data_IF_131153520697
#
_entry.id   IF_131153520697
#
_cell.length_a   1.000
_cell.length_b   1.000
_cell.length_c   1.000
_cell.angle_alpha   90.00
_cell.angle_beta   90.00
_cell.angle_gamma   90.00
#
_symmetry.space_group_name_H-M   'P 1'
#
loop_
_entity.id
_entity.type
_entity.pdbx_description
1 polymer ?
#
# COMPACT_ATOMS: atom_id res chain seq x y z
N UNK A 1 -12.45 13.26 -22.67
CA UNK A 1 -10.92 13.04 -22.58
C UNK A 1 -10.72 12.76 -21.12
N UNK A 2 -9.85 12.37 -20.77
CA UNK A 2 -9.38 12.16 -19.17
C UNK A 2 -8.11 12.69 -19.19
N UNK A 3 -7.60 13.98 -18.99
CA UNK A 3 -6.66 14.76 -18.48
C UNK A 3 -5.86 14.49 -17.73
N UNK A 4 -6.38 13.70 -16.33
CA UNK A 4 -5.47 13.56 -15.09
C UNK A 4 -6.22 12.19 -14.52
N UNK A 5 -5.71 11.04 -14.38
CA UNK A 5 -6.31 10.24 -13.92
C UNK A 5 -5.23 9.77 -12.40
N UNK A 6 -5.51 9.72 -11.30
CA UNK A 6 -5.23 9.19 -9.90
C UNK A 6 -5.95 7.99 -9.62
N UNK A 7 -5.38 6.85 -9.12
CA UNK A 7 -5.87 6.00 -8.33
C UNK A 7 -5.47 5.38 -7.16
N UNK A 8 -5.99 5.31 -6.00
CA UNK A 8 -5.05 5.43 -4.84
C UNK A 8 -5.86 4.58 -3.96
N UNK A 9 -4.95 3.29 -3.11
CA UNK A 9 -5.78 2.39 -2.74
C UNK A 9 -5.15 1.68 -1.66
N UNK A 10 -5.86 1.56 0.04
CA UNK A 10 -4.75 0.77 0.87
C UNK A 10 -5.88 0.30 1.66
N UNK A 11 -4.77 -1.00 2.17
CA UNK A 11 -5.88 -1.81 2.86
C UNK A 11 -5.32 -1.84 4.61
N UNK A 12 -5.92 -1.36 5.60
CA UNK A 12 -5.31 -0.77 6.51
C UNK A 12 -6.69 -1.49 7.93
N UNK A 13 -5.66 -1.23 8.97
CA UNK A 13 -6.34 -1.66 9.63
C UNK A 13 -7.61 -0.40 10.00
N UNK A 14 -8.96 -0.45 10.52
CA UNK A 14 -9.57 0.54 10.89
C UNK A 14 -8.76 1.62 12.06
N UNK A 15 -9.76 2.73 11.63
CA UNK A 15 -8.99 4.05 12.68
C UNK A 15 -8.62 3.83 14.13
N UNK A 16 -9.82 2.92 14.79
CA UNK A 16 -10.04 2.45 16.13
C UNK A 16 -9.00 1.55 16.36
N UNK A 17 -8.14 0.75 15.42
CA UNK A 17 -7.38 -0.41 15.52
C UNK A 17 -5.62 -0.03 15.25
N UNK A 18 -5.47 0.95 15.28
CA UNK A 18 -4.14 1.37 14.30
C UNK A 18 -3.45 2.32 15.74
N UNK A 19 -3.45 1.11 16.19
CA UNK A 19 -2.76 1.74 17.57
C UNK A 19 -1.19 1.05 18.17
N UNK A 20 -0.53 0.73 16.93
CA UNK A 20 1.11 0.70 17.02
C UNK A 20 1.58 1.58 16.26
N UNK A 21 2.68 1.97 16.41
CA UNK A 21 3.49 3.13 15.69
C UNK A 21 3.72 3.43 14.15
N UNK A 22 3.69 1.69 13.74
CA UNK A 22 3.65 1.76 11.94
C UNK A 22 2.05 2.74 11.91
N UNK A 23 0.98 2.55 12.55
CA UNK A 23 -0.22 2.63 12.95
C UNK A 23 -1.42 1.49 11.23
N UNK A 24 -0.13 0.29 11.49
CA UNK A 24 -0.47 -0.93 10.42
C UNK A 24 -0.26 -2.03 11.27
N UNK A 25 -1.70 -2.93 10.49
CA UNK A 25 -1.65 -4.69 10.98
C UNK A 25 -1.93 -5.29 9.72
N UNK A 26 -1.28 -6.66 9.80
CA UNK A 26 -1.33 -7.50 8.32
C UNK A 26 -2.68 -7.38 8.08
N UNK A 27 -3.22 -8.09 7.12
CA UNK A 27 -5.14 -8.80 7.14
C UNK A 27 -4.90 -8.99 5.61
N UNK A 28 -3.80 -9.62 5.12
CA UNK A 28 -3.61 -10.56 3.93
C UNK A 28 -2.20 -10.50 3.50
N UNK A 29 -1.89 -11.54 2.70
CA UNK A 29 -0.39 -11.94 2.55
C UNK A 29 1.01 -10.97 2.86
N UNK A 30 0.94 -10.98 4.26
CA UNK A 30 2.08 -10.53 4.80
C UNK A 30 3.43 -10.13 4.60
N UNK A 31 3.95 -11.23 3.36
CA UNK A 31 5.02 -10.73 3.00
C UNK A 31 5.02 -10.39 2.04
N UNK A 32 3.87 -9.99 0.67
CA UNK A 32 3.45 -9.57 0.14
C UNK A 32 3.54 -7.83 0.04
N UNK A 33 3.24 -7.47 1.30
CA UNK A 33 3.16 -6.15 1.82
C UNK A 33 4.35 -5.61 1.51
N UNK A 34 5.63 -6.49 2.52
CA UNK A 34 6.91 -6.04 2.84
C UNK A 34 7.64 -6.06 1.70
N UNK A 35 7.42 -6.92 0.32
CA UNK A 35 8.41 -7.43 -0.59
C UNK A 35 7.80 -6.06 -1.45
N UNK A 36 6.74 -5.74 -1.68
CA UNK A 36 6.14 -4.62 -2.46
C UNK A 36 6.86 -3.25 -2.14
N UNK A 37 7.30 -3.23 -0.84
CA UNK A 37 7.91 -1.95 -0.05
C UNK A 37 9.92 -1.84 -0.79
N UNK A 38 10.04 -3.11 -1.70
CA UNK A 38 11.27 -3.07 -2.74
C UNK A 38 11.36 -2.78 -3.98
N UNK A 39 9.91 -2.50 -4.36
CA UNK A 39 9.80 -2.41 -6.10
C UNK A 39 9.89 -0.65 -6.52
N UNK A 40 10.33 -0.37 -7.40
CA UNK A 40 10.41 1.23 -7.78
C UNK A 40 8.80 1.68 -8.10
N UNK A 41 9.14 2.57 -8.96
CA UNK A 41 7.68 2.76 -9.08
C UNK A 41 8.07 4.34 -10.59
N UNK A 42 6.65 4.03 -11.27
CA UNK A 42 6.67 4.83 -12.43
C UNK A 42 5.20 5.18 -12.68
N UNK A 43 5.68 6.79 -13.04
CA UNK A 43 4.01 7.72 -13.46
C UNK A 43 4.24 8.60 -13.98
N UNK A 44 2.86 9.57 -14.42
CA UNK A 44 3.58 10.44 -15.46
C UNK A 44 2.34 11.36 -14.84
N UNK A 45 3.39 12.47 -14.51
CA UNK A 45 2.40 14.03 -13.75
C UNK A 45 2.51 15.27 -14.48
N UNK A 46 1.93 15.69 -15.18
CA UNK A 46 1.66 16.74 -15.98
C UNK A 46 2.38 17.10 -16.88
N UNK A 47 2.54 15.79 -18.37
CA UNK A 47 3.34 15.64 -18.66
C UNK A 47 4.80 14.82 -18.67
N UNK A 48 5.01 15.09 -17.51
CA UNK A 48 6.29 14.37 -17.28
C UNK A 48 6.09 12.98 -16.63
N UNK A 49 7.14 12.37 -17.40
CA UNK A 49 7.44 11.11 -16.62
C UNK A 49 8.75 11.11 -15.27
N UNK A 50 8.26 10.34 -14.24
CA UNK A 50 9.23 10.13 -12.95
C UNK A 50 9.12 8.94 -12.57
N UNK A 51 10.72 8.46 -12.47
CA UNK A 51 10.63 6.98 -12.52
C UNK A 51 11.60 6.94 -10.91
N UNK A 52 11.31 6.37 -9.83
CA UNK A 52 11.95 6.73 -8.46
C UNK A 52 12.02 5.39 -8.64
N UNK A 53 13.54 5.43 -7.95
CA UNK A 53 14.33 4.41 -7.76
C UNK A 53 13.75 3.33 -6.36
N UNK A 54 13.53 1.68 -5.64
CA UNK A 54 13.08 1.38 -4.98
C UNK A 54 13.47 2.14 -3.87
N UNK A 55 14.97 2.42 -3.79
CA UNK A 55 15.81 2.73 -2.41
C UNK A 55 15.15 4.03 -1.66
N UNK A 56 14.19 5.07 -2.99
CA UNK A 56 13.83 6.34 -2.57
C UNK A 56 12.24 6.12 -2.51
N UNK A 57 11.71 4.90 -2.69
CA UNK A 57 10.10 4.81 -2.32
C UNK A 57 9.39 5.87 -1.89
N UNK A 58 9.95 5.53 -0.20
CA UNK A 58 9.25 6.25 0.72
C UNK A 58 9.31 7.65 0.95
N UNK A 59 9.73 7.91 0.57
CA UNK A 59 11.02 9.41 0.19
C UNK A 59 9.63 10.37 -1.07
N UNK A 60 9.56 9.81 -1.57
CA UNK A 60 8.32 10.35 -2.60
C UNK A 60 7.24 10.26 -2.10
N UNK A 61 6.52 10.37 -1.48
CA UNK A 61 5.03 10.76 -0.35
C UNK A 61 4.36 11.92 -0.55
N UNK A 62 3.11 12.20 -0.64
CA UNK A 62 2.30 13.02 -0.53
C UNK A 62 1.30 12.92 0.91
N UNK A 63 0.73 13.67 1.20
CA UNK A 63 -0.52 13.99 2.24
C UNK A 63 -1.70 14.05 1.48
N UNK A 64 -2.87 13.13 1.89
CA UNK A 64 -3.98 12.94 1.30
C UNK A 64 -5.13 12.79 2.94
N UNK A 65 -6.05 13.70 2.64
CA UNK A 65 -6.81 13.71 3.45
C UNK A 65 -8.22 12.89 2.70
N UNK A 66 -8.54 11.88 3.78
CA UNK A 66 -9.49 11.06 3.37
C UNK A 66 -10.79 11.11 4.15
N UNK A 67 -11.69 11.04 3.61
CA UNK A 67 -13.15 11.26 4.07
C UNK A 67 -13.16 10.22 5.28
N UNK A 68 -13.74 10.39 6.69
CA UNK A 68 -14.12 9.71 7.64
C UNK A 68 -12.71 8.91 8.27
N UNK A 69 -11.72 8.61 7.39
CA UNK A 69 -10.16 8.25 7.57
C UNK A 69 -8.95 9.46 7.96
N UNK A 70 -9.19 10.41 7.38
CA UNK A 70 -8.53 11.48 7.89
C UNK A 70 -7.43 11.42 7.69
N UNK A 71 -5.97 11.93 7.73
CA UNK A 71 -4.63 12.33 6.93
C UNK A 71 -4.00 10.73 6.87
N UNK A 72 -3.67 10.48 5.60
CA UNK A 72 -3.31 9.51 4.99
C UNK A 72 -1.45 9.97 4.53
N UNK A 73 -0.98 9.09 4.49
CA UNK A 73 0.46 8.99 3.39
C UNK A 73 0.04 8.35 2.05
N UNK A 74 0.86 8.61 1.09
CA UNK A 74 0.40 8.10 -0.23
C UNK A 74 1.76 8.16 -0.87
N UNK A 75 2.24 7.11 -1.41
CA UNK A 75 3.61 6.75 -2.41
C UNK A 75 2.87 6.01 -3.24
N UNK A 76 4.03 6.22 -4.74
CA UNK A 76 3.38 5.70 -6.11
C UNK A 76 3.99 3.96 -6.12
N UNK A 77 2.66 3.67 -7.10
CA UNK A 77 2.82 1.93 -6.91
C UNK A 77 3.71 1.22 -7.88
N UNK A 78 4.65 0.86 -8.71
CA UNK A 78 4.78 0.77 -9.76
C UNK A 78 4.72 0.82 -10.82
N UNK A 79 4.52 0.43 -12.06
CA UNK A 79 4.42 1.10 -13.14
C UNK A 79 2.93 1.95 -13.17
N UNK A 80 2.12 3.36 -13.42
CA UNK A 80 1.54 3.57 -13.99
C UNK A 80 1.06 3.49 -14.85
N UNK A 81 2.03 4.63 -15.75
CA UNK A 81 2.41 4.19 -17.51
C UNK A 81 1.49 3.56 -18.31
N UNK A 82 2.29 2.10 -18.23
CA UNK A 82 0.99 1.32 -18.79
C UNK A 82 -0.26 1.49 -18.73
N UNK A 83 -0.99 1.92 -18.07
CA UNK A 83 -2.41 1.94 -17.90
C UNK A 83 -2.73 2.94 -18.48
N UNK A 84 -2.08 3.93 -19.33
CA UNK A 84 -2.56 4.68 -20.51
C UNK A 84 -3.57 3.98 -21.47
N UNK A 85 -2.81 2.99 -21.85
CA UNK A 85 -3.09 1.90 -22.78
C UNK A 85 -3.80 0.65 -22.20
N UNK A 86 -3.78 1.07 -21.26
CA UNK A 86 -4.86 -0.42 -20.69
C UNK A 86 -6.08 0.23 -20.64
N UNK A 87 -6.38 1.64 -19.93
CA UNK A 87 -7.84 1.50 -19.90
C UNK A 87 -8.48 2.43 -21.20
N UNK A 88 -7.30 3.07 -22.29
CA UNK A 88 -7.53 3.51 -23.40
C UNK A 88 -7.45 4.87 -22.94
N UNK A 89 -6.74 5.59 -22.41
CA UNK A 89 -6.59 6.71 -22.21
C UNK A 89 -5.35 7.91 -22.64
N UNK A 90 -4.77 7.65 -24.22
CA UNK A 90 -3.31 8.08 -23.64
C UNK A 90 -3.37 9.27 -23.94
N UNK A 91 -4.69 10.24 -24.16
CA UNK A 91 -4.50 11.76 -24.19
C UNK A 91 -3.78 12.51 -22.70
N UNK A 92 -4.08 11.28 -21.78
CA UNK A 92 -4.22 12.12 -20.35
C UNK A 92 -2.84 12.35 -19.90
N UNK A 93 -2.50 13.32 -18.94
CA UNK A 93 -1.08 14.04 -19.27
C UNK A 93 -0.75 13.55 -17.64
N UNK A 94 -2.00 13.32 -16.74
CA UNK A 94 -1.37 12.67 -15.16
C UNK A 94 -1.72 11.03 -15.40
N UNK A 95 -1.15 10.28 -15.28
CA UNK A 95 -1.54 8.54 -14.75
C UNK A 95 -0.55 8.13 -13.41
N UNK A 96 -1.20 8.12 -12.56
CA UNK A 96 -0.66 8.39 -11.25
C UNK A 96 -1.41 7.07 -10.64
N UNK A 97 -0.51 6.13 -9.82
CA UNK A 97 -1.24 5.01 -8.98
C UNK A 97 -0.33 5.01 -7.63
N UNK A 98 -0.79 4.96 -6.43
CA UNK A 98 -0.72 5.05 -5.18
C UNK A 98 -1.21 4.23 -4.55
N UNK A 99 -0.24 3.86 -3.26
CA UNK A 99 -1.02 3.50 -1.98
C UNK A 99 -0.74 4.40 -0.80
N UNK A 100 -2.19 4.07 -0.07
CA UNK A 100 -2.56 4.93 1.23
C UNK A 100 -2.13 3.76 2.55
N UNK A 101 -1.45 5.01 2.73
CA UNK A 101 -1.07 4.16 4.64
C UNK A 101 -1.13 5.68 5.53
N UNK A 102 -1.26 4.97 6.71
CA UNK A 102 -1.28 6.01 7.83
C UNK A 102 0.33 6.53 8.14
N UNK A 103 0.31 7.82 8.64
CA UNK A 103 1.71 8.13 9.05
C UNK A 103 2.42 7.79 9.67
N UNK A 104 3.41 7.15 9.68
CA UNK A 104 4.25 6.35 10.26
C UNK A 104 5.21 5.35 9.79
N UNK A 105 4.25 5.00 8.71
CA UNK A 105 4.60 3.16 7.96
C UNK A 105 5.76 3.89 6.80
N UNK A 106 6.15 5.19 6.04
CA UNK A 106 6.86 5.40 5.63
C UNK A 106 8.09 5.61 5.42
N UNK A 107 8.11 6.15 6.61
CA UNK A 107 9.23 7.01 7.41
C UNK A 107 9.78 5.64 8.17
N UNK A 108 9.08 4.68 8.73
CA UNK A 108 9.92 3.45 9.29
C UNK A 108 10.07 2.79 8.11
N UNK A 109 9.74 2.42 6.91
CA UNK A 109 10.01 1.71 5.90
C UNK A 109 11.39 2.06 5.65
N UNK A 110 11.12 3.68 4.97
CA UNK A 110 12.38 4.26 4.49
C UNK A 110 13.93 4.14 5.62
N UNK A 111 13.73 4.58 6.70
CA UNK A 111 14.11 4.11 8.00
C UNK A 111 14.92 2.50 7.77
N UNK A 112 14.22 1.65 7.38
CA UNK A 112 14.87 -0.15 7.66
C UNK A 112 15.79 -0.25 6.21
N UNK A 113 15.26 0.20 4.97
CA UNK A 113 15.77 0.44 3.55
C UNK A 113 17.42 1.01 3.82
N UNK A 114 17.47 2.22 4.55
CA UNK A 114 18.46 3.04 4.67
C UNK A 114 20.14 2.06 5.48
N UNK A 115 19.24 1.31 6.38
CA UNK A 115 20.60 0.36 6.84
C UNK A 115 20.39 -1.30 6.56
N UNK A 116 19.62 -1.20 5.09
CA UNK A 116 19.29 -2.77 4.52
C UNK A 116 19.12 -3.53 5.32
N UNK A 117 17.69 -3.42 5.93
CA UNK A 117 16.90 -4.60 6.60
C UNK A 117 16.25 -5.16 5.77
N UNK A 118 16.16 -4.87 4.62
CA UNK A 118 15.22 -5.76 3.40
C UNK A 118 16.01 -6.34 2.32
N UNK A 119 16.68 -6.68 2.15
CA UNK A 119 17.95 -7.20 1.32
C UNK A 119 17.90 -8.71 1.65
N UNK A 120 17.86 -9.06 0.16
CA UNK A 120 18.19 -10.75 -0.16
C UNK A 120 19.36 -11.31 0.27
N UNK A 121 20.67 -10.48 0.61
CA UNK A 121 21.81 -11.33 1.15
C UNK A 121 21.42 -12.64 1.81
N UNK A 122 22.14 -13.80 1.83
CA UNK A 122 22.03 -14.89 2.50
C UNK A 122 23.13 -14.73 3.52
N UNK A 123 22.88 -14.73 4.70
CA UNK A 123 24.23 -15.02 5.74
C UNK A 123 23.27 -15.99 7.02
N UNK A 124 24.43 -16.69 7.50
CA UNK A 124 23.97 -17.10 9.02
C UNK A 124 23.74 -15.87 9.95
N UNK A 125 22.70 -16.06 10.56
CA UNK A 125 22.39 -15.04 12.07
C UNK A 125 21.98 -16.08 12.93
N UNK A 126 22.52 -17.45 12.92
CA UNK A 126 21.96 -18.48 14.40
C UNK A 126 21.86 -17.95 15.53
N UNK A 127 23.54 -17.16 15.56
CA UNK A 127 23.75 -17.09 16.67
C UNK A 127 23.79 -15.76 17.66
N UNK A 128 23.12 -14.94 16.48
CA UNK A 128 22.73 -13.48 16.30
C UNK A 128 22.05 -12.97 17.07
N UNK A 129 21.31 -11.90 18.20
CA UNK A 129 20.39 -11.04 18.59
C UNK A 129 19.33 -10.42 17.77
N UNK A 130 18.50 -9.81 18.15
CA UNK A 130 17.68 -8.82 17.08
C UNK A 130 18.62 -7.48 17.46
N UNK A 131 19.15 -7.18 18.61
CA UNK A 131 20.31 -6.26 18.78
C UNK A 131 21.42 -6.24 18.22
N UNK A 132 22.20 -7.31 17.89
CA UNK A 132 23.18 -7.47 16.95
C UNK A 132 23.14 -7.30 15.67
N UNK A 133 21.74 -7.92 14.99
CA UNK A 133 21.42 -7.71 14.14
C UNK A 133 21.14 -6.09 13.49
N UNK A 134 20.88 -5.70 13.97
CA UNK A 134 20.03 -4.16 13.61
C UNK A 134 21.51 -2.89 13.77
N UNK A 135 22.16 -3.45 14.37
CA UNK A 135 23.75 -2.91 15.70
C UNK A 135 24.49 -3.16 13.66
N UNK A 136 24.60 -4.37 13.51
CA UNK A 136 25.31 -5.11 12.20
C UNK A 136 24.84 -4.26 10.74
N UNK A 137 23.61 -4.17 10.51
CA UNK A 137 23.08 -3.96 9.29
C UNK A 137 23.19 -2.04 9.37
N UNK A 138 22.93 -1.48 10.24
CA UNK A 138 23.36 0.19 10.85
C UNK A 138 25.04 0.32 10.34
N UNK A 139 25.71 -0.64 10.91
CA UNK A 139 27.07 -0.76 11.06
C UNK A 139 27.53 0.46 12.15
N UNK A 140 26.70 0.12 13.21
CA UNK A 140 27.16 0.57 14.71
C UNK A 140 27.55 -0.51 16.02
N UNK A 141 27.95 0.00 17.03
CA UNK A 141 27.98 -0.34 17.85
C UNK A 141 27.12 -1.23 19.02
N UNK A 142 26.49 -1.95 19.65
CA UNK A 142 25.39 -2.15 20.47
C UNK A 142 25.32 -1.12 21.25
N UNK A 143 26.44 -0.74 21.98
CA UNK A 143 26.42 0.01 23.04
C UNK A 143 26.03 1.50 22.85
N UNK A 144 24.61 1.90 23.32
CA UNK A 144 23.94 2.91 23.04
C UNK A 144 23.41 2.78 21.86
N UNK A 145 22.67 2.20 21.15
CA UNK A 145 22.69 1.60 20.25
C UNK A 145 21.48 2.23 19.38
N UNK A 146 20.24 2.44 20.42
CA UNK A 146 19.13 3.99 19.83
C UNK A 146 19.28 5.21 19.92
N UNK A 147 20.44 5.66 20.28
CA UNK A 147 21.26 6.71 19.91
C UNK A 147 21.97 7.02 18.39
N UNK A 148 23.11 5.97 18.51
CA UNK A 148 23.54 5.64 17.63
C UNK A 148 22.91 5.61 16.17
N UNK A 149 21.70 4.81 16.39
CA UNK A 149 20.87 4.46 14.96
C UNK A 149 20.48 5.58 14.30
N UNK A 150 20.09 6.21 15.42
CA UNK A 150 19.04 7.78 15.14
C UNK A 150 20.11 8.55 14.24
N UNK A 151 21.25 8.96 14.78
CA UNK A 151 22.57 9.58 14.27
C UNK A 151 22.77 8.87 13.31
N UNK A 152 22.69 8.02 12.48
CA UNK A 152 23.31 6.92 12.24
C UNK A 152 22.15 7.16 10.67
N UNK A 153 20.89 7.51 10.78
CA UNK A 153 19.66 7.81 10.24
C UNK A 153 19.21 9.40 9.87
N UNK A 154 20.36 9.85 10.54
CA UNK A 154 19.94 11.49 10.65
C UNK A 154 18.41 11.95 11.26
N UNK A 155 18.03 10.96 11.72
CA UNK A 155 16.40 11.64 12.74
C UNK A 155 16.44 11.56 14.24
N UNK A 156 15.72 11.83 15.11
CA UNK A 156 15.71 11.58 16.10
C UNK A 156 15.10 10.76 16.71
N UNK A 157 16.00 10.34 17.83
CA UNK A 157 15.63 9.34 18.65
C UNK A 157 13.80 8.83 19.14
N UNK A 158 13.82 9.75 19.16
CA UNK A 158 11.81 10.00 19.28
C UNK A 158 11.32 10.20 18.27
N UNK A 159 11.84 9.83 16.90
CA UNK A 159 10.95 10.02 15.69
C UNK A 159 10.15 8.22 15.67
N UNK A 160 8.88 8.60 15.17
CA UNK A 160 8.28 7.24 14.72
C UNK A 160 9.19 6.30 14.50
N UNK A 161 9.94 6.09 13.30
CA UNK A 161 11.12 4.94 12.97
C UNK A 161 11.60 4.40 14.07
N UNK A 162 12.56 4.92 15.20
CA UNK A 162 13.17 4.28 16.66
C UNK A 162 11.86 3.65 17.33
N UNK A 163 10.47 4.42 17.19
CA UNK A 163 9.74 3.91 18.06
C UNK A 163 9.13 2.46 17.33
N UNK A 164 9.18 2.69 16.09
CA UNK A 164 8.63 0.81 15.89
C UNK A 164 9.86 0.01 15.72
N UNK A 165 10.74 0.34 15.47
CA UNK A 165 11.97 -0.51 15.93
C UNK A 165 11.75 -1.44 17.08
N UNK A 166 11.56 -0.34 17.96
CA UNK A 166 11.34 -0.45 19.27
C UNK A 166 10.54 -1.57 19.45
N UNK A 167 9.13 -0.90 18.86
CA UNK A 167 7.65 -1.73 19.26
C UNK A 167 8.13 -3.45 18.75
N UNK A 168 8.67 -3.19 17.64
CA UNK A 168 8.96 -4.60 16.79
C UNK A 168 10.16 -5.49 17.73
N UNK A 169 10.74 -4.63 18.87
CA UNK A 169 11.70 -5.72 19.61
C UNK A 169 13.32 -6.08 18.93
N UNK A 170 13.05 -4.68 18.14
CA UNK A 170 14.66 -5.01 17.62
C UNK A 170 15.81 -4.60 18.26
N UNK A 171 15.52 -3.90 19.19
CA UNK A 171 16.57 -3.41 20.36
C UNK A 171 16.66 -4.79 21.53
N UNK A 172 15.95 -5.45 21.63
CA UNK A 172 15.87 -6.84 22.22
C UNK A 172 17.25 -7.47 22.28
N UNK A 173 17.66 -8.42 23.46
CA UNK A 173 18.89 -9.46 23.13
C UNK A 173 18.01 -10.93 22.86
N UNK A 174 16.57 -10.71 22.81
CA UNK A 174 15.92 -12.23 22.25
C UNK A 174 16.96 -12.46 20.53
N UNK A 175 17.34 -13.60 20.72
CA UNK A 175 18.38 -14.70 19.73
C UNK A 175 17.07 -14.83 18.53
N UNK A 176 17.71 -14.71 17.26
CA UNK A 176 17.24 -15.15 16.14
C UNK A 176 16.70 -16.42 15.76
N UNK A 177 17.92 -16.87 15.94
CA UNK A 177 17.54 -18.72 15.62
C UNK A 177 17.35 -19.15 13.94
N UNK A 178 17.97 -18.24 13.18
CA UNK A 178 18.00 -18.24 12.07
C UNK A 178 19.23 -18.87 11.83
N UNK A 179 19.39 -19.96 10.54
CA UNK A 179 20.42 -20.21 10.26
C UNK A 179 21.04 -19.44 8.63
N UNK A 180 21.25 -19.85 7.68
CA UNK A 180 21.13 -19.25 6.42
C UNK A 180 19.71 -18.57 5.90
N UNK A 181 19.57 -17.49 6.13
CA UNK A 181 18.63 -16.51 5.54
C UNK A 181 18.75 -15.38 5.39
N UNK A 182 18.00 -14.38 4.94
CA UNK A 182 18.02 -12.99 4.30
C UNK A 182 18.24 -11.80 5.62
N UNK A 183 17.88 -11.09 5.82
CA UNK A 183 17.75 -9.55 6.17
C UNK A 183 15.90 -9.28 6.34
N UNK A 184 16.12 -9.77 4.71
CA UNK A 184 14.24 -9.55 4.36
C UNK A 184 13.52 -10.55 5.30
N UNK A 185 13.38 -11.68 5.10
CA UNK A 185 13.10 -12.55 5.94
C UNK A 185 13.01 -12.59 7.50
N UNK A 186 14.42 -12.40 7.96
CA UNK A 186 14.38 -11.77 9.72
C UNK A 186 13.43 -10.97 9.89
N UNK A 187 13.17 -9.44 9.57
CA UNK A 187 12.36 -8.47 9.64
C UNK A 187 10.99 -9.08 9.13
N UNK A 188 10.84 -9.50 7.89
CA UNK A 188 9.42 -9.79 7.58
C UNK A 188 8.47 -10.30 8.79
N UNK A 189 9.29 -11.40 9.24
CA UNK A 189 8.87 -12.41 10.11
C UNK A 189 8.41 -11.95 11.54
N UNK A 190 9.40 -11.06 11.76
CA UNK A 190 9.25 -10.12 12.79
C UNK A 190 8.04 -8.73 13.01
N UNK A 191 8.16 -8.56 11.85
CA UNK A 191 7.05 -7.44 11.94
C UNK A 191 5.55 -8.48 11.46
N UNK A 192 5.65 -9.45 10.86
CA UNK A 192 4.29 -10.76 11.00
C UNK A 192 4.02 -10.99 12.46
N UNK A 193 5.17 -11.12 13.30
CA UNK A 193 4.76 -12.12 14.46
C UNK A 193 4.01 -10.64 15.87
N UNK A 194 4.52 -9.24 15.53
CA UNK A 194 3.82 -8.37 16.14
C UNK A 194 3.09 -7.58 15.62
N UNK A 195 2.33 -7.90 14.47
CA UNK A 195 1.83 -7.11 13.56
C UNK A 195 0.17 -7.13 13.39
N UNK A 196 0.38 -9.10 13.19
CA UNK A 196 -0.83 -9.34 12.36
C UNK A 196 -2.43 -8.84 13.30
N UNK A 197 -3.04 -8.19 12.80
CA UNK A 197 -4.40 -8.40 12.71
C UNK A 197 -5.41 -9.34 13.99
N UNK A 198 -5.69 -8.56 15.17
CA UNK A 198 -6.35 -10.15 16.13
C UNK A 198 -7.72 -10.01 15.08
N UNK A 199 -8.35 -11.27 15.85
CA UNK A 199 -9.66 -11.31 15.15
C UNK A 199 -10.43 -10.63 15.88
N UNK A 200 -10.53 -10.23 17.16
CA UNK A 200 -11.61 -8.97 17.39
C UNK A 200 -11.36 -7.52 17.06
N UNK A 201 -10.21 -7.23 15.85
CA UNK A 201 -10.23 -6.13 15.70
C UNK A 201 -11.00 -6.09 13.71
N UNK A 202 -10.98 -4.86 13.48
CA UNK A 202 -11.48 -4.91 12.05
C UNK A 202 -10.38 -3.99 11.12
N UNK A 203 -10.30 -4.33 9.99
CA UNK A 203 -9.59 -3.75 8.43
C UNK A 203 -10.73 -2.92 7.72
N UNK A 204 -10.02 -1.82 7.16
CA UNK A 204 -10.68 -0.90 6.43
C UNK A 204 -9.95 -0.63 4.82
N UNK A 205 -11.06 -0.63 3.84
CA UNK A 205 -10.08 -0.86 2.41
C UNK A 205 -10.77 0.12 2.12
N UNK A 206 -9.66 1.03 1.37
CA UNK A 206 -9.89 2.56 0.83
C UNK A 206 -9.56 2.55 -0.61
N UNK A 207 -10.66 2.85 -1.43
CA UNK A 207 -10.28 3.01 -2.74
C UNK A 207 -10.67 4.54 -3.38
N UNK A 208 -10.02 5.22 -4.01
CA UNK A 208 -10.22 6.59 -4.41
C UNK A 208 -9.68 6.78 -5.67
N UNK A 209 -10.86 7.00 -6.82
CA UNK A 209 -10.27 7.60 -8.20
C UNK A 209 -10.58 9.06 -8.00
N UNK A 210 -9.52 9.61 -8.60
CA UNK A 210 -9.77 11.18 -9.02
C UNK A 210 -9.38 11.79 -10.72
N UNK A 211 -10.47 11.94 -11.29
CA UNK A 211 -10.73 12.34 -12.73
C UNK A 211 -10.30 13.87 -13.01
N UNK A 212 -9.56 14.47 -13.75
CA UNK A 212 -10.05 15.21 -14.34
C UNK A 212 -10.49 14.95 -15.68
N UNK A 213 -11.66 15.11 -15.67
CA UNK A 213 -12.58 15.58 -17.07
C UNK A 213 -12.90 16.60 -18.12
N UNK A 214 -12.39 16.61 -19.66
CA UNK A 214 -12.73 17.42 -20.42
C UNK A 214 -13.49 17.08 -21.11
N UNK A 215 -15.00 17.90 -21.80
CA UNK A 215 -15.79 17.46 -22.44
C UNK A 215 -16.05 18.49 -23.72
N UNK A 216 -16.06 18.02 -24.65
CA UNK A 216 -16.01 18.73 -26.02
C UNK A 216 -16.85 19.98 -26.28
N UNK A 217 -17.60 20.20 -25.15
CA UNK A 217 -18.25 22.22 -25.00
C UNK A 217 -16.85 22.72 -24.13
N UNK A 218 -15.69 22.05 -23.85
CA UNK A 218 -14.75 23.09 -22.83
C UNK A 218 -15.04 22.66 -21.67
N UNK A 219 -16.47 22.53 -20.98
CA UNK A 219 -16.49 21.97 -19.64
C UNK A 219 -15.84 20.86 -19.25
N UNK A 220 -14.89 21.13 -17.62
CA UNK A 220 -13.98 20.57 -16.89
C UNK A 220 -14.58 20.02 -16.20
N UNK A 221 -14.81 19.06 -15.39
CA UNK A 221 -14.99 18.91 -13.69
C UNK A 221 -13.82 17.44 -13.34
N UNK A 222 -13.99 17.57 -12.12
CA UNK A 222 -13.45 16.96 -11.41
C UNK A 222 -14.55 15.35 -10.71
N UNK A 223 -14.19 14.61 -10.63
CA UNK A 223 -14.72 12.92 -10.87
C UNK A 223 -14.11 12.00 -9.67
N UNK A 224 -15.07 12.52 -8.66
CA UNK A 224 -14.23 11.21 -7.12
C UNK A 224 -15.13 10.43 -7.39
N UNK A 225 -14.62 9.03 -7.27
CA UNK A 225 -14.99 7.66 -7.20
C UNK A 225 -14.62 6.83 -6.11
N UNK A 226 -15.65 7.14 -5.28
CA UNK A 226 -14.67 6.22 -3.86
C UNK A 226 -14.86 4.90 -3.16
N UNK A 227 -14.28 3.79 -2.15
CA UNK A 227 -14.86 3.17 -1.82
C UNK A 227 -14.61 2.70 -0.53
N UNK A 228 -15.33 2.94 0.62
CA UNK A 228 -14.96 2.25 2.12
C UNK A 228 -15.18 1.59 2.55
N UNK A 229 -14.85 -0.01 2.43
CA UNK A 229 -15.31 -1.06 2.90
C UNK A 229 -14.56 -1.58 4.40
N UNK A 230 -15.67 -1.56 5.41
CA UNK A 230 -14.98 -2.27 7.04
C UNK A 230 -15.28 -3.61 6.78
N UNK A 231 -13.89 -4.07 7.49
CA UNK A 231 -14.39 -5.50 7.92
C UNK A 231 -15.05 -5.71 9.12
N UNK A 232 -15.62 -6.96 8.97
CA UNK A 232 -16.58 -7.20 10.75
C UNK A 232 -15.83 -8.22 11.48
N UNK A 233 -15.59 -7.89 12.50
CA UNK A 233 -14.83 -8.53 13.60
C UNK A 233 -15.14 -10.68 13.61
N UNK A 234 -14.19 -11.19 13.79
CA UNK A 234 -14.33 -12.32 13.60
C UNK A 234 -15.14 -12.91 12.59
N UNK A 235 -15.42 -12.78 11.14
CA UNK A 235 -15.70 -13.02 10.31
C UNK A 235 -15.21 -12.95 8.78
N UNK A 236 -14.98 -11.70 8.49
CA UNK A 236 -14.79 -11.26 7.43
C UNK A 236 -13.82 -9.47 7.20
N UNK A 237 -12.80 -9.67 6.85
CA UNK A 237 -11.81 -8.85 6.81
C UNK A 237 -12.84 -7.67 5.17
N UNK A 238 -12.36 -6.23 5.47
CA UNK A 238 -12.98 -5.84 4.15
C UNK A 238 -11.51 -6.52 3.03
N UNK A 239 -10.64 -6.94 3.22
CA UNK A 239 -9.75 -7.31 2.10
C UNK A 239 -10.22 -8.36 1.69
N UNK A 240 -10.29 -9.24 2.82
CA UNK A 240 -11.13 -10.55 1.97
C UNK A 240 -11.86 -10.60 1.07
N UNK A 241 -12.77 -9.57 1.43
CA UNK A 241 -14.36 -10.01 0.70
C UNK A 241 -13.87 -8.88 -0.89
N UNK A 242 -13.19 -7.69 -0.59
CA UNK A 242 -13.03 -6.99 -1.67
C UNK A 242 -12.38 -7.74 -2.63
N UNK A 243 -11.37 -8.59 -2.52
CA UNK A 243 -10.19 -9.73 -3.07
C UNK A 243 -11.34 -10.89 -3.69
N UNK A 244 -12.07 -11.41 -3.07
CA UNK A 244 -12.38 -13.07 -3.38
C UNK A 244 -13.73 -12.79 -3.65
N UNK A 245 -14.49 -11.82 -3.44
CA UNK A 245 -15.95 -12.29 -4.37
C UNK A 245 -15.67 -11.12 -5.85
N UNK A 246 -15.25 -10.88 -6.34
CA UNK A 246 -14.77 -10.33 -7.15
C UNK A 246 -14.58 -11.54 -7.90
N UNK A 247 -13.36 -12.19 -7.63
CA UNK A 247 -13.24 -13.51 -8.47
C UNK A 247 -14.20 -14.62 -8.46
N UNK A 248 -14.66 -14.70 -7.20
CA UNK A 248 -15.77 -15.45 -7.25
C UNK A 248 -16.72 -15.78 -8.14
N UNK A 249 -17.38 -14.73 -7.70
CA UNK A 249 -18.54 -13.71 -9.01
C UNK A 249 -17.97 -14.13 -10.35
N UNK A 250 -16.94 -13.62 -10.76
CA UNK A 250 -16.48 -14.14 -12.25
C UNK A 250 -16.60 -15.57 -12.60
N UNK A 251 -15.66 -16.05 -11.64
CA UNK A 251 -15.28 -17.75 -11.93
C UNK A 251 -17.25 -18.46 -11.96
N UNK A 252 -17.56 -17.81 -11.50
CA UNK A 252 -19.25 -17.94 -11.46
C UNK A 252 -19.95 -18.04 -12.77
N UNK A 253 -20.04 -16.50 -13.33
CA UNK A 253 -19.86 -16.19 -14.50
C UNK A 253 -19.46 -16.74 -15.58
N UNK A 254 -18.54 -17.39 -15.44
CA UNK A 254 -17.78 -17.91 -16.63
C UNK A 254 -18.52 -19.63 -16.81
N UNK A 255 -19.05 -20.03 -15.19
CA UNK A 255 -18.97 -21.24 -15.53
C UNK A 255 -20.72 -21.29 -16.06
N UNK A 256 -21.24 -20.25 -16.05
CA UNK A 256 -22.43 -19.89 -15.90
C UNK A 256 -23.39 -19.29 -17.18
N UNK A 257 -21.83 -19.49 -17.85
CA UNK A 257 -22.21 -18.83 -19.52
C UNK A 257 -22.63 -17.42 -19.98
N UNK A 258 -22.25 -16.62 -18.72
CA UNK A 258 -22.97 -14.89 -18.54
C UNK A 258 -21.30 -14.44 -18.98
N UNK A 259 -19.63 -14.60 -19.21
CA UNK A 259 -19.28 -14.25 -19.46
C UNK A 259 -18.59 -15.00 -20.60
N UNK A 260 -18.59 -14.78 -21.48
CA UNK A 260 -18.39 -16.06 -22.94
C UNK A 260 -16.88 -15.65 -23.46
N UNK A 261 -16.34 -14.74 -23.28
CA UNK A 261 -15.00 -14.41 -24.04
C UNK A 261 -13.81 -15.46 -23.63
N UNK A 262 -13.44 -16.10 -24.92
CA UNK A 262 -12.19 -16.80 -24.57
C UNK A 262 -11.13 -16.00 -24.89
N UNK A 263 -10.04 -17.14 -24.04
CA UNK A 263 -8.50 -15.83 -24.05
C UNK A 263 -8.26 -15.60 -22.81
N UNK A 264 -7.28 -14.74 -22.53
CA UNK A 264 -6.28 -14.26 -21.52
C UNK A 264 -6.83 -12.65 -21.60
N UNK A 265 -7.60 -12.75 -20.66
CA UNK A 265 -8.26 -11.07 -20.29
C UNK A 265 -8.03 -10.32 -18.83
N UNK A 266 -7.78 -8.90 -19.04
CA UNK A 266 -7.98 -8.10 -17.82
C UNK A 266 -9.55 -7.82 -17.56
N UNK A 267 -10.01 -7.42 -17.08
CA UNK A 267 -11.24 -6.71 -16.36
C UNK A 267 -11.83 -5.83 -16.57
N UNK A 268 -11.03 -5.39 -17.87
CA UNK A 268 -11.56 -4.06 -18.52
C UNK A 268 -12.60 -3.64 -19.76
N UNK A 269 -12.85 -5.23 -20.22
CA UNK A 269 -14.06 -5.16 -21.06
C UNK A 269 -15.26 -5.36 -20.32
N UNK A 270 -15.98 -4.36 -20.87
CA UNK A 270 -17.48 -4.08 -20.24
C UNK A 270 -18.49 -5.42 -20.21
N UNK A 271 -17.91 -6.71 -20.75
CA UNK A 271 -18.66 -7.58 -20.98
C UNK A 271 -18.03 -8.66 -19.59
N UNK A 272 -17.03 -8.00 -18.68
CA UNK A 272 -16.51 -8.66 -17.44
C UNK A 272 -16.94 -7.56 -16.74
N UNK A 273 -16.68 -6.83 -16.48
CA UNK A 273 -16.78 -5.56 -15.33
C UNK A 273 -18.14 -5.21 -14.98
N UNK A 274 -19.19 -5.14 -16.32
CA UNK A 274 -20.59 -4.72 -15.68
C UNK A 274 -21.17 -5.46 -14.94
N UNK A 275 -21.30 -6.81 -15.49
CA UNK A 275 -21.86 -7.94 -14.61
C UNK A 275 -21.14 -8.00 -13.03
N UNK A 276 -20.06 -8.05 -13.19
CA UNK A 276 -19.61 -8.68 -11.56
C UNK A 276 -19.54 -7.40 -10.71
N UNK A 277 -19.57 -6.17 -11.38
CA UNK A 277 -20.38 -4.26 -10.58
C UNK A 277 -21.42 -4.92 -10.24
N UNK A 278 -22.21 -4.91 -10.90
CA UNK A 278 -23.86 -4.85 -10.27
C UNK A 278 -23.92 -5.95 -9.46
N UNK A 279 -23.36 -7.20 -9.85
CA UNK A 279 -23.69 -8.33 -8.43
C UNK A 279 -22.99 -7.97 -7.26
N UNK A 280 -21.42 -7.37 -7.36
CA UNK A 280 -20.74 -7.10 -6.02
C UNK A 280 -21.96 -5.63 -5.31
N UNK A 281 -22.49 -5.02 -5.92
CA UNK A 281 -23.39 -3.97 -5.90
C UNK A 281 -24.27 -4.59 -4.76
N UNK A 282 -25.17 -5.55 -5.22
CA UNK A 282 -26.08 -6.44 -4.37
C UNK A 282 -25.61 -6.88 -3.11
N UNK A 283 -24.77 -7.11 -2.89
CA UNK A 283 -23.33 -7.50 -1.72
C UNK A 283 -23.02 -6.29 -1.07
N UNK A 284 -23.23 -4.83 -1.13
CA UNK A 284 -22.65 -4.21 -0.64
C UNK A 284 -21.27 -3.09 -1.28
N UNK A 285 -20.82 -3.83 -1.83
CA UNK A 285 -19.15 -3.47 -2.63
C UNK A 285 -19.74 -2.90 -3.56
N UNK A 286 -19.51 -1.37 -3.72
CA UNK A 286 -19.92 -0.15 -5.01
C UNK A 286 -18.65 0.45 -4.60
N UNK A 287 -18.51 1.81 -5.39
CA UNK A 287 -17.96 2.98 -5.54
C UNK A 287 -19.19 3.95 -5.89
N UNK A 288 -19.03 5.03 -4.35
CA UNK A 288 -20.00 6.21 -4.24
C UNK A 288 -18.85 6.93 -5.38
N UNK A 289 -19.83 7.74 -6.20
CA UNK A 289 -19.51 8.66 -7.36
C UNK A 289 -19.87 10.12 -7.39
N UNK A 290 -19.13 11.41 -7.05
CA UNK A 290 -19.30 12.82 -6.97
C UNK A 290 -18.75 13.36 -8.51
N UNK A 291 -19.56 13.99 -8.54
CA UNK A 291 -19.80 14.76 -10.23
C UNK A 291 -19.87 16.60 -9.97
N UNK A 292 -19.71 16.79 -11.16
CA UNK A 292 -19.17 18.14 -11.26
C UNK A 292 -18.86 19.17 -10.32
N UNK A 293 -17.76 18.59 -9.74
CA UNK A 293 -16.21 18.76 -8.46
C UNK A 293 -15.70 20.07 -9.57
N UNK A 294 -15.00 21.28 -8.76
CA UNK A 294 -14.19 22.48 -9.47
C UNK A 294 -12.77 21.57 -9.67
N UNK A 295 -12.12 22.01 -10.52
CA UNK A 295 -10.66 21.90 -10.58
C UNK A 295 -9.76 21.99 -9.20
N UNK A 296 -10.19 22.70 -8.48
CA UNK A 296 -9.77 23.06 -7.17
C UNK A 296 -9.60 21.34 -6.52
N UNK A 297 -10.49 20.65 -6.36
CA UNK A 297 -10.53 19.40 -5.58
C UNK A 297 -9.26 18.24 -6.70
N UNK A 298 -8.64 18.62 -7.14
CA UNK A 298 -7.64 18.28 -8.39
C UNK A 298 -5.97 17.96 -7.06
N UNK A 299 -6.25 16.89 -7.27
CA UNK A 299 -4.63 16.59 -6.57
C UNK A 299 -3.30 17.56 -6.67
N UNK A 300 -2.76 18.16 -5.79
CA UNK A 300 -2.17 19.22 -6.32
C UNK A 300 -0.42 18.48 -6.82
#
# INVERSE_FOLDING_TARGET
>A
KVEEFYSLCGALPAPEAADNPLKYKFTWSPKGVILASRNSALYLKKGKETFIDAVNLFKDRFSYSYPEIGELEVYPNRDSISYLNIYDIPEAGTMFRGTFRYKGWCETLDAMKSINMLDDSVADYERMSYSEFIAERAGVDIKDLRKKLAEKLGISEYSTAIKSLEFLGFFEDEKLHYQETTPFEITSDRMIKRMMLPDNERDVVLLQHIILATYKNGTREVIKSSLTDYGTPATNTAIARTVALPAAIAARMILDDKIMLSGVYRPVLPQIYVPVLNELKTLGIKMNEEYGLPESEMMK
#
